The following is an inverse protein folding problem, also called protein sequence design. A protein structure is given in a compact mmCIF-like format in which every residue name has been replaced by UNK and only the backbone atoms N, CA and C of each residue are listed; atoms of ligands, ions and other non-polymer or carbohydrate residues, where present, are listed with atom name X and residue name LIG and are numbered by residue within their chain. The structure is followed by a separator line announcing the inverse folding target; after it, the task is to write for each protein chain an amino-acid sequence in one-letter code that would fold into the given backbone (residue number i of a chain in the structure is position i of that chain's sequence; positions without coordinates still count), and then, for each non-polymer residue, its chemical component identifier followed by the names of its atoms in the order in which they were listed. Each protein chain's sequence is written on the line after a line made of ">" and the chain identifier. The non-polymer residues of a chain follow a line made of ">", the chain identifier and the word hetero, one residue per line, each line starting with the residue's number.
data_IF_131570584158
#
_entry.id   IF_131570584158
#
_cell.length_a   1.000
_cell.length_b   1.000
_cell.length_c   1.000
_cell.angle_alpha   90.00
_cell.angle_beta   90.00
_cell.angle_gamma   90.00
#
_symmetry.space_group_name_H-M   'P 1'
#
loop_
_entity.id
_entity.type
_entity.pdbx_description
1 polymer ?
#
# COMPACT_ATOMS: atom_id res chain seq x y z
N UNK A 1 27.29 17.99 7.89
CA UNK A 1 26.05 18.04 9.06
C UNK A 1 25.23 17.17 8.48
N UNK A 2 25.01 15.96 8.87
CA UNK A 2 23.45 15.57 8.84
C UNK A 2 22.15 16.94 9.39
N UNK A 3 21.52 16.92 8.55
CA UNK A 3 20.28 17.72 9.07
C UNK A 3 19.28 17.49 9.92
N UNK A 4 19.66 18.57 10.66
CA UNK A 4 18.61 18.60 11.77
C UNK A 4 17.55 17.80 11.38
N UNK A 5 17.00 16.36 11.92
CA UNK A 5 15.72 15.90 12.14
C UNK A 5 14.88 16.95 12.93
N UNK A 6 13.93 17.44 12.09
CA UNK A 6 13.02 17.97 12.48
C UNK A 6 12.22 17.14 13.42
N UNK A 7 11.85 17.69 14.63
CA UNK A 7 11.66 16.72 16.14
C UNK A 7 10.30 15.81 15.67
N UNK A 8 9.54 16.36 14.49
CA UNK A 8 8.22 16.00 14.13
C UNK A 8 8.35 15.49 12.62
N UNK A 9 9.49 15.50 11.70
CA UNK A 9 9.31 14.62 10.88
C UNK A 9 8.96 13.30 10.24
N UNK A 10 7.88 13.10 10.25
CA UNK A 10 7.92 11.22 9.82
C UNK A 10 8.86 11.03 9.79
N UNK A 11 9.18 9.54 10.53
CA UNK A 11 9.94 8.79 10.29
C UNK A 11 9.68 7.67 10.18
N UNK A 12 9.40 6.24 9.36
CA UNK A 12 9.50 4.91 8.89
C UNK A 12 10.06 4.35 10.20
N UNK A 13 9.73 3.63 11.26
CA UNK A 13 10.31 2.46 11.82
C UNK A 13 10.61 1.31 11.16
N UNK A 14 12.12 1.58 10.71
CA UNK A 14 12.58 0.41 9.70
C UNK A 14 12.05 -0.90 10.10
N UNK A 15 12.09 -2.17 9.43
CA UNK A 15 11.85 -3.93 9.99
C UNK A 15 11.17 -4.47 9.47
N UNK A 16 10.38 -5.48 10.24
CA UNK A 16 9.71 -6.46 9.96
C UNK A 16 8.20 -6.33 10.07
N UNK A 17 7.58 -6.57 8.73
CA UNK A 17 5.70 -6.35 9.07
C UNK A 17 5.31 -7.55 8.42
N UNK A 18 4.07 -7.78 9.12
CA UNK A 18 2.45 -8.27 8.11
C UNK A 18 2.16 -7.23 7.46
N UNK A 19 1.24 -7.31 6.34
CA UNK A 19 0.59 -6.17 5.58
C UNK A 19 -0.19 -5.77 6.47
N UNK A 20 -0.44 -6.23 7.65
CA UNK A 20 -2.04 -5.98 8.44
C UNK A 20 -0.94 -4.83 9.71
N UNK A 21 -0.09 -5.44 10.44
CA UNK A 21 1.10 -4.48 10.95
C UNK A 21 1.45 -3.43 10.29
N UNK A 22 1.93 -3.51 9.11
CA UNK A 22 2.65 -1.99 8.23
C UNK A 22 1.41 -1.13 8.04
N UNK A 23 0.18 -1.70 7.84
CA UNK A 23 -1.05 -0.63 7.67
C UNK A 23 -1.12 0.01 9.06
N UNK A 24 -1.26 -0.71 10.53
CA UNK A 24 -1.09 -0.11 11.70
C UNK A 24 0.27 0.91 11.66
N UNK A 25 1.15 0.71 11.55
CA UNK A 25 2.20 1.35 11.47
C UNK A 25 2.02 2.78 11.05
N UNK A 26 1.69 2.86 9.66
CA UNK A 26 1.50 4.13 9.02
C UNK A 26 -0.16 4.97 9.44
N UNK A 27 -1.01 4.11 9.81
CA UNK A 27 -2.36 4.88 10.51
C UNK A 27 -1.95 6.07 11.30
N UNK A 28 -0.42 6.55 12.16
CA UNK A 28 -0.21 7.58 12.35
C UNK A 28 -0.07 8.58 11.39
N UNK A 29 0.04 8.32 10.16
CA UNK A 29 -0.17 9.54 9.22
C UNK A 29 -1.51 10.02 9.26
N UNK A 30 -2.63 9.86 8.69
CA UNK A 30 -4.33 9.32 8.76
C UNK A 30 -4.95 10.11 9.94
N UNK A 31 -4.45 9.60 11.30
CA UNK A 31 -4.89 9.89 12.61
C UNK A 31 -4.10 11.45 12.71
N UNK A 32 -3.15 11.73 12.63
CA UNK A 32 -2.60 12.88 12.91
C UNK A 32 -3.01 14.00 11.18
N UNK A 33 -3.46 13.83 10.60
CA UNK A 33 -4.23 14.92 9.96
C UNK A 33 -5.37 14.70 10.51
N UNK A 34 -6.13 13.94 10.90
CA UNK A 34 -7.83 13.93 12.11
C UNK A 34 -7.18 15.05 12.66
N UNK A 35 -6.52 14.78 13.56
CA UNK A 35 -6.21 15.05 14.95
C UNK A 35 -5.94 16.87 14.32
N UNK A 36 -4.95 17.17 13.39
CA UNK A 36 -4.47 18.76 12.94
C UNK A 36 -5.85 19.69 12.27
N UNK A 37 -6.66 18.26 11.62
CA UNK A 37 -7.84 19.12 10.64
C UNK A 37 -8.98 19.96 12.41
N UNK A 38 -8.89 19.40 13.67
CA UNK A 38 -9.48 19.39 14.86
C UNK A 38 -10.99 19.01 14.36
N UNK A 39 -12.34 19.40 15.35
CA UNK A 39 -12.84 19.03 15.46
C UNK A 39 -13.66 19.30 14.02
N UNK A 40 -15.08 18.32 13.43
CA UNK A 40 -15.43 18.64 12.71
C UNK A 40 -16.67 19.46 12.66
N UNK A 41 -17.55 20.55 11.80
CA UNK A 41 -18.57 21.05 12.31
C UNK A 41 -20.02 20.54 11.99
N UNK A 42 -20.43 21.02 12.94
CA UNK A 42 -22.32 20.68 13.27
C UNK A 42 -22.69 20.54 11.40
N UNK A 43 -23.42 19.32 11.62
CA UNK A 43 -24.14 19.00 9.89
C UNK A 43 -22.91 18.63 8.75
N UNK A 44 -21.62 18.80 8.75
CA UNK A 44 -20.84 18.40 7.98
C UNK A 44 -20.60 16.95 7.85
N UNK A 45 -20.06 15.97 6.75
CA UNK A 45 -19.87 14.82 7.18
C UNK A 45 -18.54 14.64 7.64
N UNK A 46 -18.34 13.23 8.41
CA UNK A 46 -17.23 12.73 9.45
C UNK A 46 -15.54 12.87 8.23
N UNK A 47 -14.91 13.91 8.88
CA UNK A 47 -13.44 14.09 7.91
C UNK A 47 -13.20 12.64 8.14
N UNK A 48 -12.85 11.70 9.02
CA UNK A 48 -12.53 10.30 9.01
C UNK A 48 -13.35 9.39 7.98
N UNK A 49 -14.80 9.81 7.80
CA UNK A 49 -15.47 8.99 6.70
C UNK A 49 -14.76 9.35 5.52
N UNK A 50 -14.47 10.60 5.36
CA UNK A 50 -14.45 11.15 4.17
C UNK A 50 -12.83 10.65 3.52
N UNK A 51 -12.37 10.78 4.30
CA UNK A 51 -10.57 9.95 4.12
C UNK A 51 -10.39 8.81 3.30
N UNK A 52 -11.55 7.68 4.30
CA UNK A 52 -12.11 6.51 3.87
C UNK A 52 -12.62 5.91 3.00
N UNK A 53 -13.14 7.60 2.37
CA UNK A 53 -14.08 6.81 1.05
C UNK A 53 -13.10 7.71 0.25
N UNK A 54 -12.10 8.30 0.41
CA UNK A 54 -10.89 8.46 -0.86
C UNK A 54 -10.21 7.08 -0.75
N UNK A 55 -9.67 6.36 0.19
CA UNK A 55 -9.29 5.02 0.14
C UNK A 55 -9.50 4.30 -0.67
N UNK A 56 -11.03 3.82 -0.31
CA UNK A 56 -11.90 3.12 -1.08
C UNK A 56 -11.47 3.28 -2.58
N UNK A 57 -12.12 4.41 -2.97
CA UNK A 57 -11.80 5.26 -4.46
C UNK A 57 -10.60 5.04 -4.97
N UNK A 58 -9.70 4.83 -4.35
CA UNK A 58 -8.12 4.85 -4.90
C UNK A 58 -7.70 3.08 -5.07
N UNK A 59 -8.29 2.45 -4.13
CA UNK A 59 -8.44 0.94 -4.23
C UNK A 59 -8.93 0.08 -5.09
N UNK A 60 -9.86 0.97 -5.54
CA UNK A 60 -11.14 0.60 -6.59
C UNK A 60 -10.89 0.52 -7.43
N UNK A 61 -11.40 -0.53 -8.44
CA UNK A 61 -10.78 -0.93 -10.21
C UNK A 61 -10.96 -0.24 -10.69
N UNK A 62 -12.49 0.74 -10.37
CA UNK A 62 -13.21 1.78 -11.27
C UNK A 62 -13.50 2.81 -10.98
N UNK A 63 -13.62 4.19 -11.61
CA UNK A 63 -13.71 5.51 -11.52
C UNK A 63 -12.48 6.33 -11.41
N UNK A 64 -12.67 7.48 -11.54
CA UNK A 64 -11.38 8.26 -11.60
C UNK A 64 -10.22 8.46 -11.00
N UNK A 65 -10.74 8.51 -9.78
CA UNK A 65 -9.58 8.06 -8.65
C UNK A 65 -8.95 6.66 -8.15
N UNK A 66 -9.56 5.83 -9.24
CA UNK A 66 -8.92 4.13 -8.71
C UNK A 66 -7.18 4.53 -9.28
N UNK A 67 -6.31 4.00 -8.83
CA UNK A 67 -4.80 3.83 -8.80
C UNK A 67 -4.62 2.47 -9.75
N UNK A 68 -5.35 1.66 -9.72
CA UNK A 68 -5.22 0.46 -10.96
C UNK A 68 -6.28 -0.21 -11.62
N UNK A 69 -6.83 0.32 -12.56
CA UNK A 69 -7.69 0.10 -13.27
C UNK A 69 -7.88 -1.46 -13.40
N UNK A 70 -8.80 -2.06 -13.61
CA UNK A 70 -8.99 -3.57 -14.04
C UNK A 70 -9.83 -3.36 -15.24
N UNK A 71 -9.30 -4.33 -16.24
CA UNK A 71 -9.65 -4.47 -17.36
C UNK A 71 -11.22 -5.10 -17.83
N UNK A 72 -11.13 -6.61 -16.61
CA UNK A 72 -12.11 -7.71 -16.89
C UNK A 72 -12.98 -7.80 -15.66
N UNK A 73 -13.24 -6.71 -14.60
CA UNK A 73 -13.67 -6.81 -13.46
C UNK A 73 -15.20 -6.96 -13.85
N UNK A 74 -15.94 -6.67 -14.56
CA UNK A 74 -17.04 -6.83 -14.65
C UNK A 74 -17.56 -7.97 -15.84
N UNK A 75 -16.57 -8.76 -16.07
CA UNK A 75 -16.93 -9.75 -16.91
C UNK A 75 -17.70 -10.92 -16.24
N UNK A 76 -17.83 -12.34 -16.68
CA UNK A 76 -18.92 -13.30 -16.22
C UNK A 76 -18.31 -14.13 -15.14
N UNK A 77 -17.35 -13.86 -16.12
CA UNK A 77 -15.76 -15.05 -14.83
C UNK A 77 -14.71 -14.20 -15.51
N UNK A 78 -14.60 -12.99 -14.07
CA UNK A 78 -12.88 -11.97 -13.96
C UNK A 78 -11.80 -13.21 -13.75
N UNK A 79 -10.63 -12.53 -14.60
CA UNK A 79 -9.17 -13.41 -14.18
C UNK A 79 -8.88 -13.85 -12.94
N UNK A 80 -8.35 -14.69 -13.02
CA UNK A 80 -7.52 -15.02 -11.51
C UNK A 80 -7.00 -13.85 -10.76
N UNK A 81 -6.28 -13.08 -11.83
CA UNK A 81 -5.55 -12.06 -11.62
C UNK A 81 -6.86 -10.78 -10.92
N UNK A 82 -7.55 -10.84 -11.42
CA UNK A 82 -8.65 -9.48 -11.14
C UNK A 82 -8.94 -9.80 -9.54
N UNK A 83 -9.57 -11.43 -9.75
CA UNK A 83 -10.35 -11.72 -8.36
C UNK A 83 -9.18 -12.00 -7.23
N UNK A 84 -8.18 -11.65 -7.50
CA UNK A 84 -6.67 -11.97 -6.15
C UNK A 84 -6.39 -10.24 -6.07
N UNK A 85 -6.55 -9.20 -7.42
CA UNK A 85 -6.29 -8.14 -6.82
C UNK A 85 -7.45 -7.26 -5.62
N UNK A 86 -9.24 -7.81 -6.15
CA UNK A 86 -9.95 -7.06 -5.31
C UNK A 86 -10.13 -7.88 -4.07
N UNK A 87 -9.77 -8.94 -3.71
CA UNK A 87 -8.94 -9.74 -2.63
C UNK A 87 -8.23 -8.97 -1.48
N UNK A 88 -7.29 -8.31 -1.87
CA UNK A 88 -5.89 -7.68 -1.85
C UNK A 88 -6.42 -6.61 -1.31
N UNK A 89 -7.31 -5.65 -2.32
CA UNK A 89 -8.00 -4.27 -1.96
C UNK A 89 -8.78 -4.50 -0.77
N UNK A 90 -9.71 -5.35 -0.89
CA UNK A 90 -10.43 -5.87 0.41
C UNK A 90 -9.68 -5.64 1.92
N UNK A 91 -9.18 -6.50 1.63
CA UNK A 91 -8.05 -6.88 3.25
C UNK A 91 -7.75 -5.65 3.69
N UNK A 92 -6.61 -4.94 2.78
CA UNK A 92 -6.21 -3.44 2.79
C UNK A 92 -7.17 -2.37 3.68
N UNK A 93 -8.52 -2.47 2.80
CA UNK A 93 -9.39 -1.72 2.84
C UNK A 93 -10.21 -1.91 4.41
N UNK A 94 -9.94 -2.95 5.33
CA UNK A 94 -10.50 -3.95 6.18
C UNK A 94 -9.49 -3.68 7.10
N UNK A 95 -7.98 -3.65 6.82
CA UNK A 95 -6.89 -3.68 8.12
C UNK A 95 -6.99 -1.65 8.59
N UNK A 96 -6.97 -0.80 7.19
CA UNK A 96 -7.32 0.46 7.39
C UNK A 96 -7.94 0.95 8.25
N UNK A 97 -9.39 -0.22 8.16
CA UNK A 97 -10.35 0.71 8.97
C UNK A 97 -10.05 0.15 10.71
N UNK A 98 -10.01 -1.13 10.02
CA UNK A 98 -9.47 -1.46 11.95
C UNK A 98 -8.55 -1.26 12.58
N UNK A 99 -7.91 -0.28 11.72
CA UNK A 99 -6.30 0.81 12.48
C UNK A 99 -7.01 2.17 13.22
N UNK A 100 -8.33 2.46 12.35
CA UNK A 100 -8.61 3.82 12.65
C UNK A 100 -8.51 3.99 14.64
N UNK A 101 -8.50 5.19 14.73
CA UNK A 101 -8.78 4.90 16.41
C UNK A 101 -7.94 4.34 16.96
N UNK A 102 -6.98 3.36 16.47
CA UNK A 102 -5.93 2.59 17.21
C UNK A 102 -4.52 2.99 17.75
N UNK A 103 -4.26 3.97 16.94
CA UNK A 103 -2.94 4.28 16.98
C UNK A 103 -3.23 6.08 17.07
N UNK A 104 -2.44 6.92 17.97
CA UNK A 104 -2.96 8.37 18.44
C UNK A 104 -2.06 8.72 17.76
N UNK A 105 -2.83 9.99 16.73
CA UNK A 105 -2.09 11.01 15.92
C UNK A 105 -1.17 12.11 16.50
N UNK A 106 -0.40 12.40 15.61
CA UNK A 106 0.40 13.29 16.56
C UNK A 106 0.21 15.07 15.55
N UNK A 107 0.11 16.02 16.64
CA UNK A 107 -0.51 17.06 16.31
C UNK A 107 0.30 17.91 15.51
N UNK A 108 1.63 17.55 15.65
CA UNK A 108 2.77 18.57 15.09
C UNK A 108 3.70 17.49 13.97
N UNK A 109 2.73 16.31 13.36
CA UNK A 109 3.48 15.61 12.26
C UNK A 109 3.34 16.00 11.07
N UNK A 110 4.59 16.56 10.85
CA UNK A 110 4.97 16.83 9.22
C UNK A 110 5.63 15.51 8.46
N UNK A 111 5.36 15.68 6.88
CA UNK A 111 6.29 14.67 5.96
C UNK A 111 6.68 15.79 4.51
N UNK A 112 7.66 15.52 4.12
CA UNK A 112 7.65 15.88 3.01
C UNK A 112 7.44 14.90 1.74
N UNK A 113 6.62 14.46 1.27
CA UNK A 113 6.40 13.47 0.56
C UNK A 113 5.80 14.29 -1.08
N UNK A 114 6.86 13.85 -1.94
CA UNK A 114 6.43 14.18 -3.83
C UNK A 114 5.22 14.02 -3.81
N UNK A 115 4.63 14.53 -4.21
CA UNK A 115 3.12 14.62 -4.46
C UNK A 115 2.69 14.16 -6.00
N UNK A 116 2.88 12.29 -5.68
CA UNK A 116 2.58 11.84 -6.54
C UNK A 116 1.43 11.39 -7.49
N UNK A 117 0.63 12.22 -7.43
CA UNK A 117 -0.46 12.62 -8.58
C UNK A 117 -1.85 11.69 -8.22
N UNK A 118 -1.66 11.16 -7.07
CA UNK A 118 -2.84 10.49 -6.43
C UNK A 118 -4.19 11.11 -6.25
N UNK A 119 -5.40 10.77 -7.26
CA UNK A 119 -6.32 11.88 -7.19
C UNK A 119 -7.33 11.55 -6.22
N UNK A 120 -7.94 12.72 -5.81
CA UNK A 120 -8.58 12.63 -4.29
C UNK A 120 -10.33 12.66 -4.79
N UNK A 121 -11.03 12.11 -3.64
CA UNK A 121 -12.52 12.20 -4.34
C UNK A 121 -12.92 13.43 -3.66
N UNK A 122 -13.72 14.17 -4.62
CA UNK A 122 -14.29 15.54 -4.65
C UNK A 122 -14.46 16.11 -2.86
N UNK A 123 -15.13 15.21 -1.89
CA UNK A 123 -15.47 15.65 -1.16
C UNK A 123 -13.72 15.76 -0.11
N UNK A 124 -12.72 14.91 -0.18
CA UNK A 124 -11.32 14.97 0.40
C UNK A 124 -10.64 16.27 -0.36
N UNK A 125 -10.77 16.03 -1.59
CA UNK A 125 -10.45 17.78 -2.11
C UNK A 125 -10.50 19.35 -1.57
N UNK A 126 -11.72 18.70 -1.75
CA UNK A 126 -12.41 20.32 -1.08
C UNK A 126 -11.75 20.72 0.73
N UNK A 127 -12.43 19.23 1.81
CA UNK A 127 -11.71 19.26 3.22
C UNK A 127 -10.09 19.63 2.62
N UNK A 128 -9.20 19.42 2.17
CA UNK A 128 -8.23 18.89 1.76
C UNK A 128 -7.44 21.06 1.77
N UNK A 129 -8.34 21.56 0.86
CA UNK A 129 -8.25 22.85 0.54
C UNK A 129 -9.28 23.75 1.42
N UNK A 130 -9.81 23.57 2.53
CA UNK A 130 -10.55 24.59 3.60
C UNK A 130 -9.67 24.94 4.42
N UNK A 131 -10.37 26.03 4.89
CA UNK A 131 -9.57 27.02 6.02
C UNK A 131 -9.07 26.04 7.27
N UNK A 132 -9.55 24.98 7.54
CA UNK A 132 -9.56 23.89 8.56
C UNK A 132 -7.98 23.14 8.07
N UNK A 133 -7.52 23.16 7.02
CA UNK A 133 -6.44 22.08 6.42
C UNK A 133 -5.27 23.09 6.22
N UNK A 134 -4.14 22.52 5.87
CA UNK A 134 -2.76 23.10 5.90
C UNK A 134 -2.09 21.79 4.20
N UNK A 135 -1.14 22.47 3.64
CA UNK A 135 -0.31 22.12 2.91
C UNK A 135 0.66 20.59 3.51
N UNK A 136 0.92 20.52 4.88
CA UNK A 136 1.47 19.35 5.81
C UNK A 136 0.17 18.50 5.30
N UNK A 137 -0.64 18.77 5.50
CA UNK A 137 -2.08 17.43 5.86
C UNK A 137 -2.44 16.95 4.55
N UNK A 138 -1.96 17.84 3.64
CA UNK A 138 -2.17 17.43 1.84
C UNK A 138 -1.62 16.44 1.89
N UNK A 139 -0.13 16.48 2.25
CA UNK A 139 1.08 15.80 2.74
C UNK A 139 0.90 14.52 3.10
N UNK A 140 0.54 14.86 4.03
CA UNK A 140 0.31 13.61 5.05
C UNK A 140 -0.59 12.85 4.32
N UNK A 141 -1.76 12.99 4.45
CA UNK A 141 -2.64 12.35 3.42
C UNK A 141 -2.39 11.05 2.47
N UNK A 142 -1.80 12.28 1.27
CA UNK A 142 -0.77 11.65 -0.03
C UNK A 142 -0.14 10.66 0.18
N UNK A 143 1.02 10.81 1.23
CA UNK A 143 2.08 9.98 1.92
C UNK A 143 1.10 8.63 2.09
N UNK A 144 -0.25 8.63 3.15
CA UNK A 144 -0.76 7.62 3.43
C UNK A 144 -1.20 6.69 2.48
N UNK A 145 -1.69 7.74 1.41
CA UNK A 145 -2.53 6.76 0.41
C UNK A 145 -1.69 6.01 -0.44
N UNK A 146 -0.28 6.65 -0.39
CA UNK A 146 0.85 5.99 -1.54
C UNK A 146 1.51 5.05 -0.68
N UNK A 147 1.77 5.08 0.67
CA UNK A 147 1.92 4.15 0.87
C UNK A 147 1.06 2.70 1.02
N UNK A 148 -0.11 2.76 1.32
CA UNK A 148 -1.12 1.63 1.33
C UNK A 148 -1.10 1.53 -0.56
N UNK A 149 -1.41 2.35 -1.71
CA UNK A 149 -1.33 1.93 -2.60
C UNK A 149 -0.36 0.87 -3.11
N UNK A 150 1.04 1.02 -2.73
CA UNK A 150 2.42 0.94 -3.28
C UNK A 150 2.36 -0.75 -2.24
N UNK A 151 1.79 -0.94 -0.97
CA UNK A 151 1.88 -1.75 -0.29
C UNK A 151 1.02 -2.90 -1.24
N UNK A 152 -0.22 -2.51 -1.93
CA UNK A 152 -1.34 -3.12 -2.88
C UNK A 152 -0.38 -3.81 -3.66
N UNK A 153 0.14 -2.98 -4.16
CA UNK A 153 0.90 -3.57 -5.58
C UNK A 153 1.77 -4.59 -5.50
N UNK A 154 2.79 -4.10 -4.52
CA UNK A 154 3.92 -5.69 -4.21
C UNK A 154 3.20 -6.52 -3.40
N UNK A 155 1.81 -6.30 -2.91
CA UNK A 155 1.41 -7.99 -2.63
C UNK A 155 0.90 -8.92 -3.86
N UNK A 156 0.18 -8.18 -4.87
CA UNK A 156 0.05 -8.46 -6.06
C UNK A 156 0.68 -10.41 -6.07
N UNK A 157 2.10 -10.09 -5.96
CA UNK A 157 2.55 -11.21 -6.29
C UNK A 157 2.36 -12.45 -5.41
N UNK A 158 1.91 -12.40 -4.10
CA UNK A 158 2.02 -13.61 -3.35
C UNK A 158 0.16 -14.21 -3.24
N UNK A 159 0.08 -15.38 -3.70
CA UNK A 159 -1.00 -15.92 -2.92
C UNK A 159 -1.99 -16.41 -2.13
N UNK A 160 -0.89 -15.68 -0.95
CA UNK A 160 -1.42 -15.91 0.78
C UNK A 160 -0.56 -14.34 1.30
N UNK A 161 -0.90 -13.39 0.60
CA UNK A 161 -0.49 -12.31 1.13
C UNK A 161 0.05 -11.57 2.54
N UNK A 162 -1.19 -12.44 2.84
CA UNK A 162 -1.70 -11.84 4.39
C UNK A 162 -0.60 -12.14 5.60
N UNK A 163 0.25 -13.55 4.93
CA UNK A 163 0.87 -14.21 6.07
C UNK A 163 2.59 -13.37 5.78
N UNK A 164 2.53 -13.22 4.32
CA UNK A 164 4.10 -12.63 3.97
C UNK A 164 4.81 -11.71 4.95
N UNK A 165 5.97 -12.05 5.57
CA UNK A 165 6.68 -10.82 6.45
C UNK A 165 7.67 -9.90 5.23
N UNK A 166 7.28 -8.99 5.46
CA UNK A 166 7.41 -7.80 4.62
C UNK A 166 9.20 -7.42 4.88
N UNK A 167 10.03 -7.02 4.69
CA UNK A 167 11.45 -6.50 5.30
C UNK A 167 11.74 -5.34 4.59
N UNK A 168 10.94 -3.82 5.64
CA UNK A 168 11.17 -2.86 5.36
C UNK A 168 12.48 -1.96 5.88
N UNK A 169 13.75 -2.07 5.67
CA UNK A 169 14.87 -1.83 6.27
C UNK A 169 15.57 -0.18 5.71
N UNK A 170 14.59 -0.03 4.32
CA UNK A 170 15.78 1.07 3.68
C UNK A 170 14.97 2.13 4.12
N UNK A 171 16.49 3.04 4.79
CA UNK A 171 16.23 4.24 5.58
C UNK A 171 16.00 5.62 5.07
N UNK A 172 16.25 5.14 3.24
CA UNK A 172 16.52 6.59 2.59
C UNK A 172 15.39 6.29 1.75
N UNK A 173 14.52 5.37 1.56
CA UNK A 173 13.14 5.00 0.81
C UNK A 173 12.35 4.76 2.02
N UNK A 174 11.23 5.32 2.75
CA UNK A 174 10.40 5.14 3.96
C UNK A 174 9.69 4.07 3.81
N UNK A 175 9.42 2.95 4.02
CA UNK A 175 7.75 2.20 4.09
C UNK A 175 8.02 1.25 2.67
N UNK A 176 6.71 1.21 1.46
CA UNK A 176 7.07 0.76 0.42
C UNK A 176 7.17 1.55 -0.81
N UNK A 177 8.13 2.66 -0.32
CA UNK A 177 8.41 4.03 -1.55
C UNK A 177 9.60 2.70 -2.48
N UNK A 178 10.63 1.84 -2.60
CA UNK A 178 10.75 1.36 -3.11
C UNK A 178 10.22 0.62 -4.17
N UNK A 179 8.78 0.06 -3.89
CA UNK A 179 7.86 -0.21 -5.27
C UNK A 179 7.67 0.79 -6.41
N UNK A 180 8.17 2.06 -5.93
CA UNK A 180 7.74 3.01 -7.28
C UNK A 180 8.69 2.66 -8.16
N UNK A 181 9.87 2.14 -8.62
CA UNK A 181 10.99 1.50 -9.27
C UNK A 181 10.05 0.65 -10.25
N UNK A 182 8.83 -0.47 -10.21
CA UNK A 182 9.02 -1.12 -10.56
C UNK A 182 7.24 -0.66 -11.13
N UNK A 183 6.75 -0.79 -10.03
CA UNK A 183 4.98 0.30 -10.36
C UNK A 183 4.61 0.59 -11.76
N UNK A 184 5.12 1.28 -12.42
CA UNK A 184 4.58 1.29 -13.98
C UNK A 184 5.02 0.55 -14.46
N UNK A 185 5.43 -0.27 -14.78
CA UNK A 185 5.70 -1.73 -15.18
C UNK A 185 4.82 -2.75 -14.64
N UNK A 186 4.96 -2.89 -13.90
CA UNK A 186 3.91 -3.48 -13.59
C UNK A 186 2.14 -3.36 -13.73
N UNK A 187 1.68 -2.14 -13.78
CA UNK A 187 0.40 -1.95 -13.77
C UNK A 187 -0.04 -2.03 -15.31
N UNK A 188 1.25 -1.64 -16.15
CA UNK A 188 1.15 -1.47 -17.83
C UNK A 188 0.66 -3.24 -18.36
N UNK A 189 1.22 -4.23 -17.13
CA UNK A 189 1.51 -5.00 -17.67
C UNK A 189 -0.15 -5.94 -17.19
N UNK A 190 -0.76 -5.53 -15.90
CA UNK A 190 -1.90 -6.12 -15.60
C UNK A 190 -3.21 -5.46 -16.30
N UNK A 191 -2.96 -3.83 -16.87
CA UNK A 191 -4.05 -3.33 -17.73
C UNK A 191 -4.18 -3.71 -19.22
N UNK A 192 -2.98 -4.77 -19.75
CA UNK A 192 -2.86 -5.54 -20.86
C UNK A 192 -3.37 -7.24 -20.60
N UNK A 193 -3.56 -7.31 -19.01
CA UNK A 193 -4.33 -8.69 -19.00
C UNK A 193 -2.82 -9.66 -18.88
N UNK A 194 -1.40 -9.05 -19.05
CA UNK A 194 -0.50 -10.79 -18.89
C UNK A 194 0.50 -10.02 -18.23
N UNK A 195 0.71 -10.77 -17.07
CA UNK A 195 1.58 -10.10 -15.89
C UNK A 195 2.33 -11.75 -16.21
N UNK A 196 3.92 -11.41 -16.19
CA UNK A 196 4.95 -12.33 -16.59
C UNK A 196 5.08 -12.71 -14.71
N UNK A 197 5.39 -13.96 -14.53
CA UNK A 197 6.20 -14.30 -13.29
C UNK A 197 7.24 -13.83 -13.12
N UNK A 198 8.36 -13.31 -14.09
CA UNK A 198 9.27 -12.83 -13.36
C UNK A 198 8.77 -10.88 -12.97
N UNK A 199 7.92 -10.20 -13.23
CA UNK A 199 7.27 -9.23 -13.24
C UNK A 199 6.92 -9.52 -11.42
N UNK A 200 6.25 -10.47 -11.44
CA UNK A 200 5.75 -11.08 -10.32
C UNK A 200 6.81 -10.99 -9.19
N UNK A 201 7.97 -12.08 -9.31
CA UNK A 201 9.18 -11.79 -8.72
C UNK A 201 10.27 -10.86 -8.22
N UNK A 202 10.30 -10.18 -9.57
CA UNK A 202 10.76 -8.88 -9.01
C UNK A 202 10.00 -7.49 -8.22
N UNK A 203 8.71 -7.45 -8.29
CA UNK A 203 8.20 -7.15 -7.19
C UNK A 203 7.76 -7.29 -6.04
N UNK A 204 7.76 -8.85 -6.21
CA UNK A 204 7.99 -9.57 -4.69
C UNK A 204 9.29 -9.08 -4.00
N UNK A 205 10.15 -9.38 -4.38
CA UNK A 205 11.72 -8.95 -3.86
C UNK A 205 11.51 -7.47 -3.51
N UNK A 206 11.30 -6.57 -4.15
CA UNK A 206 11.24 -5.18 -4.09
C UNK A 206 11.04 -4.79 -1.99
N UNK A 207 9.87 -5.40 -1.42
CA UNK A 207 9.10 -5.41 0.01
C UNK A 207 10.17 -6.45 1.17
N UNK A 208 10.64 -7.53 0.62
CA UNK A 208 11.21 -8.82 1.23
C UNK A 208 12.46 -8.83 1.00
N UNK A 209 13.42 -8.63 -0.06
CA UNK A 209 14.31 -9.25 -0.17
C UNK A 209 15.14 -8.44 -1.29
N UNK A 210 15.45 -6.57 -1.11
CA UNK A 210 15.74 -6.16 -2.15
C UNK A 210 17.26 -6.07 -2.70
N UNK A 211 18.07 -6.82 -1.65
CA UNK A 211 19.42 -6.93 -1.81
C UNK A 211 19.92 -8.29 -2.92
N UNK A 212 18.66 -8.89 -3.15
CA UNK A 212 18.76 -10.07 -4.26
C UNK A 212 18.82 -9.30 -5.32
N UNK A 213 19.34 -10.15 -6.51
CA UNK A 213 19.77 -10.14 -7.88
C UNK A 213 18.05 -10.56 -8.77
N UNK A 214 18.10 -9.93 -9.99
CA UNK A 214 17.25 -9.92 -10.82
C UNK A 214 17.20 -11.79 -11.19
N UNK A 215 15.95 -12.40 -11.57
CA UNK A 215 16.02 -13.27 -11.89
C UNK A 215 15.70 -14.33 -11.11
N UNK A 216 15.42 -15.80 -11.22
CA UNK A 216 15.40 -16.66 -10.80
C UNK A 216 13.29 -17.86 -10.79
N UNK A 217 13.76 -18.87 -10.46
CA UNK A 217 12.00 -19.41 -10.11
C UNK A 217 11.69 -19.33 -8.85
N UNK A 218 12.08 -19.13 -8.05
CA UNK A 218 12.12 -18.76 -6.66
C UNK A 218 13.10 -17.86 -5.92
N UNK A 219 12.58 -17.31 -4.26
CA UNK A 219 13.95 -16.87 -3.81
C UNK A 219 13.77 -17.19 -2.17
N UNK A 220 14.75 -17.18 -1.42
CA UNK A 220 14.62 -17.04 0.28
C UNK A 220 15.79 -16.08 0.32
N UNK A 221 15.43 -15.34 1.42
CA UNK A 221 15.56 -14.29 2.55
C UNK A 221 15.89 -14.70 4.07
N UNK A 222 16.05 -14.18 4.53
CA UNK A 222 16.11 -14.00 6.40
C UNK A 222 14.73 -14.39 7.12
N UNK A 223 13.52 -14.06 6.41
CA UNK A 223 12.46 -14.20 6.80
C UNK A 223 11.84 -15.38 6.80
N UNK A 224 12.07 -16.25 4.94
CA UNK A 224 11.51 -17.48 4.73
C UNK A 224 11.88 -17.53 2.97
N UNK A 225 11.04 -18.52 2.38
CA UNK A 225 11.09 -19.06 0.92
C UNK A 225 10.25 -18.71 0.28
N UNK A 226 10.41 -17.90 -0.78
CA UNK A 226 9.16 -17.56 -1.91
C UNK A 226 9.08 -18.29 -3.04
N UNK A 227 8.02 -19.52 -3.43
CA UNK A 227 8.11 -20.24 -4.83
C UNK A 227 6.79 -20.12 -5.26
N UNK A 228 7.41 -19.94 -6.37
CA UNK A 228 5.82 -20.31 -7.11
C UNK A 228 4.56 -21.21 -6.65
N UNK A 229 3.31 -20.57 -6.35
CA UNK A 229 2.20 -21.18 -5.43
C UNK A 229 2.02 -23.10 -5.87
N UNK A 230 1.80 -23.11 -7.22
CA UNK A 230 2.22 -24.18 -7.86
C UNK A 230 2.76 -25.00 -7.70
N UNK A 231 3.86 -25.43 -6.86
CA UNK A 231 4.74 -26.03 -6.13
C UNK A 231 4.23 -26.58 -4.54
N UNK A 232 3.23 -26.09 -4.45
CA UNK A 232 2.61 -26.09 -3.03
C UNK A 232 1.34 -27.75 -3.37
N UNK A 233 1.45 -27.95 -2.49
CA UNK A 233 0.12 -29.30 -2.88
C UNK A 233 -1.23 -28.73 -2.44
N UNK A 234 -2.20 -28.72 -3.55
CA UNK A 234 -3.28 -27.93 -3.70
C UNK A 234 -3.66 -27.31 -5.29
N UNK A 235 -4.52 -26.85 -5.89
CA UNK A 235 -5.03 -26.52 -6.65
C UNK A 235 -4.04 -24.85 -6.64
N UNK A 236 -2.95 -24.51 -6.24
CA UNK A 236 -1.86 -23.54 -6.18
C UNK A 236 -1.95 -22.37 -7.60
N UNK A 237 -2.46 -21.47 -7.94
CA UNK A 237 -2.07 -20.47 -8.98
C UNK A 237 -0.47 -20.68 -10.12
N UNK A 238 -0.76 -21.26 -11.17
CA UNK A 238 0.28 -21.10 -11.45
C UNK A 238 1.28 -19.39 -12.30
N UNK A 239 -0.08 -18.81 -11.53
CA UNK A 239 0.44 -17.50 -11.86
C UNK A 239 1.83 -17.10 -10.87
N UNK A 240 0.92 -16.99 -9.46
CA UNK A 240 1.00 -16.63 -8.22
C UNK A 240 2.18 -17.29 -7.79
N UNK A 241 3.13 -15.99 -6.57
CA UNK A 241 4.11 -17.13 -5.63
C UNK A 241 3.20 -16.93 -4.34
N UNK A 242 4.01 -18.10 -3.41
CA UNK A 242 3.50 -18.22 -1.94
C UNK A 242 4.59 -18.39 -1.07
N UNK A 243 4.77 -17.55 -0.34
CA UNK A 243 5.23 -17.51 1.18
C UNK A 243 5.16 -18.64 2.22
N UNK A 244 6.85 -19.03 2.54
CA UNK A 244 6.70 -19.91 3.28
C UNK A 244 7.85 -19.08 4.72
N UNK A 245 7.54 -19.41 6.13
CA UNK A 245 8.27 -18.74 7.00
C UNK A 245 9.16 -20.11 7.05
N UNK A 246 9.52 -21.13 6.52
CA UNK A 246 10.87 -22.10 6.68
C UNK A 246 12.01 -21.63 5.76
N UNK A 247 13.19 -21.89 6.17
CA UNK A 247 14.21 -21.60 6.09
C UNK A 247 14.75 -23.04 5.07
N UNK A 248 15.26 -22.99 3.79
CA UNK A 248 15.55 -24.32 3.08
C UNK A 248 16.92 -24.24 3.40
#
# INVERSE_FOLDING_TARGET
>A
MPPATRRNEWQFRPGTYTPREFIREIAVLLESVIVQLGPDKPGEPDSRSIFMDGLRSSLSHEGREATLPLADWNDEHPSELTRHILRIGKAIYQYASESLGAVPGNPALTVYSPCEGHKWVPPAGRLLRSERSSPVLMMLYNEWLHQITCLRDGLIAFDNFEDVVLNLTDAERPGTRPMQDVREALLAQIARGRVSRETLLETAKVLTAPDLPAGGYGFQYDHGVVLPAALFSGAGSSLFLRYSPTRL
#
